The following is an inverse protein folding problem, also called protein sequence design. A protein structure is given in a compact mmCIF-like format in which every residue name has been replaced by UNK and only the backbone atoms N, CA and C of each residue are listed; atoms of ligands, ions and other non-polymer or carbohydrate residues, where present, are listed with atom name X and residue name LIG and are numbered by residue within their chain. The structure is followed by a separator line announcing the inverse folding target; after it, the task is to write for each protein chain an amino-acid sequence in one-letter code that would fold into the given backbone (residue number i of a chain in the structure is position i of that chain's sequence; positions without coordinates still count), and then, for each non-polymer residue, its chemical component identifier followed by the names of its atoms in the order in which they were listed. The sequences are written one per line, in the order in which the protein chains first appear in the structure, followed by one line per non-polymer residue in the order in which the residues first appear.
data_IF_839582210561
#
_entry.id   IF_839582210561
#
_cell.length_a   1.000
_cell.length_b   1.000
_cell.length_c   1.000
_cell.angle_alpha   90.00
_cell.angle_beta   90.00
_cell.angle_gamma   90.00
#
_symmetry.space_group_name_H-M   'P 1'
#
loop_
_entity.id
_entity.type
_entity.pdbx_description
1 polymer ?
#
# COMPACT_ATOMS: atom_id res chain seq x y z
N UNK A 1 -17.34 2.19 6.87
CA UNK A 1 -17.52 3.84 7.63
C UNK A 1 -16.72 4.33 8.63
N UNK A 2 -16.15 5.52 8.66
CA UNK A 2 -15.42 6.10 9.79
C UNK A 2 -16.37 6.01 10.69
N UNK A 3 -15.73 6.22 12.15
CA UNK A 3 -16.10 6.18 13.41
C UNK A 3 -15.52 7.16 14.13
N UNK A 4 -14.64 7.97 13.57
CA UNK A 4 -14.15 9.45 14.00
C UNK A 4 -14.50 10.74 13.25
N UNK A 5 -14.61 12.15 13.62
CA UNK A 5 -14.68 12.80 13.15
C UNK A 5 -14.17 13.64 12.11
N UNK A 6 -12.56 13.09 12.69
CA UNK A 6 -11.57 14.17 11.64
C UNK A 6 -11.74 13.31 10.16
N UNK A 7 -12.75 12.17 10.00
CA UNK A 7 -12.22 11.34 9.08
C UNK A 7 -13.63 11.05 7.97
N UNK A 8 -13.96 11.15 7.39
CA UNK A 8 -14.70 10.95 6.62
C UNK A 8 -14.99 9.58 6.16
N UNK A 9 -15.55 8.73 5.62
CA UNK A 9 -15.90 7.35 4.99
C UNK A 9 -15.05 7.04 4.06
N UNK A 10 -14.18 6.02 4.45
CA UNK A 10 -13.23 5.92 3.57
C UNK A 10 -11.82 6.34 3.32
N UNK A 11 -11.59 7.33 4.52
CA UNK A 11 -10.69 8.36 4.56
C UNK A 11 -9.50 8.22 4.95
N UNK A 12 -9.80 6.83 5.73
CA UNK A 12 -8.76 6.11 6.81
C UNK A 12 -7.98 6.24 5.79
N UNK A 13 -6.45 6.26 5.90
CA UNK A 13 -5.23 6.04 5.89
C UNK A 13 -3.86 4.88 5.85
N UNK A 14 -3.31 4.38 4.61
CA UNK A 14 -2.22 3.40 4.78
C UNK A 14 -1.42 3.64 4.28
N UNK A 15 0.22 3.20 4.27
CA UNK A 15 1.21 2.93 3.70
C UNK A 15 1.21 1.55 2.42
N UNK A 16 0.12 2.18 1.71
CA UNK A 16 0.00 0.86 0.48
C UNK A 16 1.49 0.74 -0.38
N UNK A 17 2.30 -0.47 -0.02
CA UNK A 17 3.44 -0.93 -0.48
C UNK A 17 3.06 -1.61 -1.74
N UNK A 18 4.14 -2.06 -2.86
CA UNK A 18 3.33 -2.69 -3.92
C UNK A 18 4.71 -3.85 -3.50
N UNK A 19 4.20 -4.55 -3.96
CA UNK A 19 4.94 -5.82 -3.59
C UNK A 19 6.50 -5.88 -4.20
N UNK A 20 5.89 -5.27 -5.63
CA UNK A 20 7.78 -5.98 -6.18
C UNK A 20 8.68 -4.60 -5.68
N UNK A 21 8.25 -3.44 -5.17
CA UNK A 21 8.70 -2.74 -4.88
C UNK A 21 9.21 -3.24 -2.88
N UNK A 22 8.12 -3.94 -2.18
CA UNK A 22 8.99 -4.66 -0.89
C UNK A 22 10.21 -5.38 -1.23
N UNK A 23 9.79 -6.44 -2.04
CA UNK A 23 11.04 -7.35 -2.80
C UNK A 23 12.18 -6.45 -2.93
N UNK A 24 11.87 -5.50 -3.87
CA UNK A 24 13.55 -4.64 -4.50
C UNK A 24 14.06 -4.15 -2.98
N UNK A 25 12.97 -3.47 -1.74
CA UNK A 25 13.47 -3.00 -0.77
C UNK A 25 14.56 -4.39 0.00
N UNK A 26 13.87 -5.46 0.54
CA UNK A 26 14.63 -6.84 0.92
C UNK A 26 15.83 -7.26 0.46
N UNK A 27 15.49 -7.19 -1.40
CA UNK A 27 16.99 -8.01 -1.75
C UNK A 27 18.11 -6.78 -1.78
N UNK A 28 17.75 -5.76 -1.04
CA UNK A 28 19.15 -4.35 -1.29
C UNK A 28 19.62 -4.77 -0.06
N UNK A 29 19.72 -5.70 1.12
CA UNK A 29 20.06 -6.45 2.23
C UNK A 29 20.55 -7.09 2.13
N UNK A 30 20.20 -7.91 0.68
CA UNK A 30 21.17 -9.44 0.60
C UNK A 30 22.42 -8.74 -0.76
N UNK A 31 22.18 -7.32 -0.56
CA UNK A 31 23.96 -7.27 -1.60
C UNK A 31 23.83 -5.97 -1.03
N UNK A 32 24.14 -5.91 0.44
CA UNK A 32 24.29 -4.51 1.39
C UNK A 32 24.40 -5.59 2.78
N UNK A 33 25.67 -6.60 3.35
CA UNK A 33 25.55 -7.10 4.34
C UNK A 33 26.59 -6.64 6.11
N UNK A 34 26.93 -5.03 5.14
CA UNK A 34 27.04 -4.39 6.35
C UNK A 34 26.37 -3.79 6.60
N UNK A 35 24.53 -3.65 6.09
CA UNK A 35 23.76 -2.72 6.68
C UNK A 35 22.97 -3.65 7.79
N UNK A 36 22.91 -3.75 8.91
CA UNK A 36 22.60 -4.44 9.83
C UNK A 36 21.26 -3.54 10.80
N UNK A 37 20.53 -4.16 11.09
CA UNK A 37 19.63 -3.88 12.29
C UNK A 37 17.94 -3.94 11.54
N UNK A 38 17.11 -3.02 12.34
CA UNK A 38 15.39 -2.82 12.16
C UNK A 38 15.43 -1.93 11.60
N UNK A 39 14.66 -2.38 9.99
CA UNK A 39 14.20 -1.29 8.83
C UNK A 39 12.83 -0.97 8.68
N UNK A 40 12.15 -0.29 8.84
CA UNK A 40 10.58 -0.23 7.71
C UNK A 40 11.07 -0.52 6.88
N UNK A 41 9.81 -0.90 5.92
CA UNK A 41 9.67 -1.58 4.69
C UNK A 41 8.27 -0.79 4.47
N UNK A 42 8.21 -0.02 3.38
CA UNK A 42 7.06 0.77 3.40
C UNK A 42 7.57 2.33 2.25
N UNK A 43 6.51 2.99 2.05
CA UNK A 43 6.35 3.89 0.89
C UNK A 43 7.18 5.08 1.40
N UNK A 44 6.84 5.42 2.67
CA UNK A 44 6.85 6.74 3.25
C UNK A 44 4.94 7.70 2.97
N UNK A 45 4.29 7.48 2.39
CA UNK A 45 3.47 7.90 1.63
C UNK A 45 1.92 7.53 2.37
N UNK A 46 1.02 7.54 3.28
CA UNK A 46 0.09 7.73 3.19
C UNK A 46 -0.67 7.71 2.39
N UNK A 47 -2.08 6.73 1.59
CA UNK A 47 -2.76 7.11 0.98
C UNK A 47 -4.56 6.27 1.98
N UNK A 48 -5.46 6.85 1.18
CA UNK A 48 -6.53 6.85 1.41
C UNK A 48 -7.13 5.32 1.37
N UNK A 49 -8.32 4.42 1.78
CA UNK A 49 -9.10 3.31 0.79
C UNK A 49 -10.07 4.14 0.00
N UNK A 50 -10.41 5.40 -0.46
CA UNK A 50 -11.12 5.96 -1.35
C UNK A 50 -10.47 6.05 -2.70
N UNK A 51 -9.27 6.19 -2.76
CA UNK A 51 -7.71 6.48 -3.41
C UNK A 51 -7.63 4.99 -4.02
N UNK A 52 -7.53 3.85 -3.20
CA UNK A 52 -7.29 2.46 -3.10
C UNK A 52 -8.32 2.30 -4.50
N UNK A 53 -9.72 2.15 -4.07
CA UNK A 53 -11.02 1.71 -4.73
C UNK A 53 -10.73 2.49 -5.95
N UNK A 54 -10.44 3.82 -6.07
CA UNK A 54 -10.92 4.42 -7.34
C UNK A 54 -9.48 4.18 -8.38
N UNK A 55 -8.22 3.85 -7.88
CA UNK A 55 -7.42 2.98 -8.54
C UNK A 55 -7.81 2.15 -9.33
N UNK A 56 -8.06 0.76 -8.20
CA UNK A 56 -8.30 -0.45 -9.01
C UNK A 56 -9.92 -0.15 -10.26
N UNK A 57 -11.17 0.31 -9.58
CA UNK A 57 -11.57 0.86 -10.97
C UNK A 57 -11.17 1.15 -12.26
N UNK A 58 -10.37 2.36 -12.04
CA UNK A 58 -9.83 2.63 -13.17
C UNK A 58 -8.51 1.64 -13.86
N UNK A 59 -8.08 1.23 -12.86
CA UNK A 59 -7.22 -0.22 -13.97
C UNK A 59 -7.99 -1.05 -14.20
N UNK A 60 -9.56 -1.28 -14.22
CA UNK A 60 -10.35 -2.28 -14.58
C UNK A 60 -10.93 -1.54 -15.85
N UNK A 61 -10.85 -0.43 -16.03
CA UNK A 61 -11.38 0.92 -17.28
C UNK A 61 -13.18 0.59 -16.82
N UNK A 62 -13.51 0.84 -15.24
CA UNK A 62 -14.60 0.86 -14.84
C UNK A 62 -15.12 2.17 -13.96
N UNK A 63 -16.02 2.46 -14.38
CA UNK A 63 -16.42 4.10 -13.36
C UNK A 63 -16.71 3.38 -11.63
N UNK A 64 -16.58 4.08 -10.82
CA UNK A 64 -16.29 3.91 -9.46
C UNK A 64 -17.37 3.41 -9.13
N UNK A 65 -18.03 2.24 -8.44
CA UNK A 65 -18.51 1.89 -7.49
C UNK A 65 -18.42 1.83 -6.52
N UNK A 66 -18.55 2.45 -5.21
CA UNK A 66 -17.97 2.41 -3.71
C UNK A 66 -19.13 2.47 -3.03
N UNK A 67 -19.11 1.10 -2.13
CA UNK A 67 -20.33 1.12 -0.93
C UNK A 67 -19.45 1.55 0.43
N UNK A 68 -19.51 1.56 1.51
CA UNK A 68 -19.61 1.88 2.94
C UNK A 68 -19.94 1.20 3.50
N UNK A 69 -19.72 0.09 4.15
CA UNK A 69 -19.93 -0.96 4.71
C UNK A 69 -19.86 -0.30 6.37
N UNK A 70 -20.48 -0.70 7.66
CA UNK A 70 -20.32 -0.42 9.01
C UNK A 70 -19.39 -1.26 9.62
N UNK A 71 -18.09 -0.85 10.33
CA UNK A 71 -17.13 -1.57 10.91
C UNK A 71 -17.36 -2.27 11.74
N UNK A 72 -16.99 -3.87 12.09
CA UNK A 72 -17.38 -4.51 12.84
C UNK A 72 -16.94 -4.08 14.27
N UNK A 73 -17.88 -3.99 15.09
CA UNK A 73 -17.57 -3.76 16.83
C UNK A 73 -16.59 -3.96 17.41
N UNK A 74 -15.97 -5.48 17.50
CA UNK A 74 -15.23 -6.03 17.77
C UNK A 74 -13.80 -5.16 17.43
N UNK A 75 -13.96 -4.91 16.06
CA UNK A 75 -12.57 -3.66 15.51
C UNK A 75 -12.38 -2.25 15.68
N UNK A 76 -13.38 -2.02 15.95
CA UNK A 76 -13.94 0.20 15.85
C UNK A 76 -12.65 0.83 17.10
N UNK A 77 -12.72 -0.34 18.47
CA UNK A 77 -11.83 0.49 18.89
C UNK A 77 -10.03 0.06 18.90
N UNK A 78 -10.18 -0.44 17.99
CA UNK A 78 -8.45 -0.89 17.91
C UNK A 78 -8.25 -0.69 16.53
N UNK A 79 -8.87 -0.20 15.80
CA UNK A 79 -8.78 0.37 14.41
C UNK A 79 -7.91 1.73 14.19
N UNK A 80 -6.60 1.14 13.66
CA UNK A 80 -5.66 2.32 13.22
C UNK A 80 -6.37 2.82 11.61
N UNK A 81 -6.58 4.45 12.12
CA UNK A 81 -7.14 5.70 11.40
C UNK A 81 -6.11 6.38 10.30
N UNK A 82 -4.65 6.00 10.95
CA UNK A 82 -3.57 6.15 10.11
C UNK A 82 -2.17 5.63 10.20
N UNK A 83 -1.49 5.25 8.86
CA UNK A 83 -0.68 4.24 9.48
C UNK A 83 0.70 4.86 8.34
N UNK A 84 1.55 5.18 8.16
CA UNK A 84 3.06 5.50 7.14
C UNK A 84 4.21 4.99 7.89
N UNK A 85 4.83 4.60 7.26
CA UNK A 85 6.54 4.19 7.64
C UNK A 85 7.17 5.37 7.65
N UNK A 86 8.49 5.46 9.02
CA UNK A 86 9.12 6.30 8.43
C UNK A 86 10.12 5.95 7.49
N UNK A 87 10.97 5.74 6.12
CA UNK A 87 11.50 5.65 5.68
C UNK A 87 13.18 6.24 5.50
N UNK A 88 12.89 7.46 6.21
CA UNK A 88 14.55 7.90 6.58
C UNK A 88 15.57 7.45 6.29
N UNK A 89 15.81 6.21 7.75
CA UNK A 89 16.73 4.95 7.78
C UNK A 89 17.03 4.18 6.64
N UNK A 90 15.74 3.60 5.78
CA UNK A 90 16.38 2.76 4.83
C UNK A 90 17.22 3.50 3.92
N UNK A 91 16.43 4.89 3.07
CA UNK A 91 17.15 5.98 2.56
C UNK A 91 18.78 6.64 2.69
N UNK A 92 18.83 6.46 4.34
CA UNK A 92 20.24 6.99 4.61
C UNK A 92 21.18 5.61 4.29
N UNK A 93 20.60 4.72 4.50
CA UNK A 93 21.46 2.85 4.41
C UNK A 93 22.17 2.98 2.28
N UNK A 94 21.27 3.69 1.77
CA UNK A 94 21.90 3.57 0.54
C UNK A 94 20.54 3.62 -0.52
N UNK A 95 19.48 2.67 -0.18
CA UNK A 95 18.40 2.30 -0.88
C UNK A 95 17.87 3.57 -1.86
N UNK A 96 18.11 4.11 -2.82
CA UNK A 96 17.84 5.11 -3.61
C UNK A 96 16.70 5.06 -4.71
N UNK A 97 16.50 3.64 -4.65
CA UNK A 97 15.07 3.08 -6.00
C UNK A 97 13.98 4.18 -5.55
N UNK A 98 13.13 4.48 -6.47
CA UNK A 98 12.07 5.26 -6.69
C UNK A 98 11.13 4.04 -6.61
N UNK A 99 10.11 4.41 -5.58
CA UNK A 99 8.92 3.02 -5.51
C UNK A 99 7.36 3.43 -5.97
N UNK A 100 6.90 2.49 -6.82
CA UNK A 100 5.35 2.72 -7.77
C UNK A 100 4.70 3.84 -7.13
N UNK A 101 4.05 4.73 -7.50
CA UNK A 101 2.70 4.55 -6.58
C UNK A 101 1.43 4.04 -6.54
N UNK A 102 0.73 4.46 -6.08
CA UNK A 102 -0.61 3.61 -5.74
C UNK A 102 -0.96 3.04 -6.93
N UNK A 103 -1.11 4.17 -7.94
CA UNK A 103 -2.23 3.91 -9.29
C UNK A 103 -1.14 3.07 -9.92
N UNK A 104 0.46 3.26 -10.33
CA UNK A 104 1.12 2.60 -11.05
C UNK A 104 1.14 1.15 -10.59
N UNK A 105 1.36 0.75 -9.01
CA UNK A 105 1.53 -0.35 -8.20
C UNK A 105 -0.08 -1.38 -8.91
N UNK A 106 -1.12 -0.20 -8.47
CA UNK A 106 -2.57 -0.89 -8.56
C UNK A 106 -2.72 -1.34 -10.23
N UNK A 107 -2.23 -0.08 -11.09
CA UNK A 107 -2.30 -0.61 -12.65
C UNK A 107 -1.65 -1.53 -12.97
N UNK A 108 -0.32 -2.18 -12.65
CA UNK A 108 0.16 -3.23 -12.94
C UNK A 108 0.02 -4.38 -12.08
N UNK A 109 -0.46 -4.19 -11.13
CA UNK A 109 -1.24 -6.07 -10.65
C UNK A 109 -2.69 -6.45 -11.19
N UNK A 110 -3.50 -5.26 -11.40
CA UNK A 110 -4.51 -5.45 -12.02
C UNK A 110 -4.57 -5.91 -13.13
N UNK A 111 -3.68 -5.23 -13.88
CA UNK A 111 -3.60 -5.65 -15.60
C UNK A 111 -2.77 -6.65 -16.01
N UNK A 112 -1.59 -6.95 -15.23
CA UNK A 112 -1.11 -8.01 -15.39
C UNK A 112 -0.95 -9.49 -14.60
N UNK A 113 -1.75 -9.30 -13.76
CA UNK A 113 -1.85 -10.39 -12.63
C UNK A 113 -3.51 -10.79 -12.73
N UNK A 114 -4.03 -10.14 -11.89
CA UNK A 114 -5.65 -9.91 -11.67
C UNK A 114 -6.65 -10.63 -12.71
N UNK A 115 -6.20 -9.47 -13.85
CA UNK A 115 -7.61 -9.92 -15.36
C UNK A 115 -6.77 -11.37 -16.11
N UNK A 116 -5.71 -11.20 -16.10
CA UNK A 116 -5.17 -12.68 -16.95
C UNK A 116 -5.21 -14.04 -15.90
N UNK A 117 -5.70 -13.40 -14.60
CA UNK A 117 -5.50 -14.93 -13.70
C UNK A 117 -4.36 -15.38 -13.10
N UNK A 118 -3.30 -14.63 -13.52
CA UNK A 118 -1.95 -15.65 -13.34
C UNK A 118 -1.55 -15.28 -11.89
N UNK A 119 -1.19 -16.73 -11.85
CA UNK A 119 -0.81 -16.85 -10.13
C UNK A 119 0.97 -17.93 -10.07
N UNK A 120 1.32 -17.81 -9.10
CA UNK A 120 2.50 -18.34 -9.05
C UNK A 120 2.33 -19.71 -9.50
N UNK A 121 3.35 -20.01 -10.24
CA UNK A 121 3.63 -21.86 -11.22
C UNK A 121 2.94 -21.56 -12.04
N UNK A 122 1.50 -20.61 -12.53
CA UNK A 122 0.93 -20.62 -13.57
C UNK A 122 1.48 -20.45 -14.89
#
# INVERSE_FOLDING_TARGET
KSYRKEYQDGEQERDFLYIKDAVSMTLFFLDQPKVCGIFNVGTGRARNWNDLAKSIFKAMDRVPKIEYISMPEKIIKQYQYHTCAEIQKIRAAGYTKSMKSLEEGITDYVKNYLLPNKRLGS
#
